data_IF_052811141127
#
_entry.id   IF_052811141127
#
_cell.length_a   1.000
_cell.length_b   1.000
_cell.length_c   1.000
_cell.angle_alpha   90.00
_cell.angle_beta   90.00
_cell.angle_gamma   90.00
#
_symmetry.space_group_name_H-M   'P 1'
#
loop_
_entity.id
_entity.type
_entity.pdbx_description
1 polymer ?
#
# COMPACT_ATOMS: atom_id res chain seq x y z
N UNK A 1 11.79 6.95 -17.37
CA UNK A 1 12.63 6.00 -15.95
C UNK A 1 12.25 4.92 -15.64
N UNK A 2 11.03 4.25 -16.43
CA UNK A 2 10.25 3.11 -15.86
C UNK A 2 9.91 2.65 -17.50
N UNK A 3 9.00 2.75 -17.93
CA UNK A 3 8.11 2.25 -18.94
C UNK A 3 9.23 1.79 -20.15
N UNK A 4 10.09 3.38 -20.98
CA UNK A 4 10.96 2.99 -21.90
C UNK A 4 12.00 2.58 -21.45
N UNK A 5 12.18 2.03 -19.84
CA UNK A 5 13.41 1.41 -19.70
C UNK A 5 13.71 -0.11 -19.66
N UNK A 6 12.29 -0.37 -19.03
CA UNK A 6 12.39 -2.00 -18.85
C UNK A 6 11.03 -2.33 -19.87
N UNK A 7 10.60 -1.26 -21.28
CA UNK A 7 9.90 -1.82 -22.20
C UNK A 7 8.67 -2.43 -21.73
N UNK A 8 7.99 -1.48 -21.04
CA UNK A 8 6.69 -1.91 -20.16
C UNK A 8 5.61 -2.13 -20.91
N UNK A 9 5.06 -2.94 -20.93
CA UNK A 9 3.27 -2.74 -21.65
C UNK A 9 2.53 -1.49 -20.98
N UNK A 10 2.55 -0.11 -21.53
CA UNK A 10 1.56 0.85 -20.95
C UNK A 10 0.49 0.44 -21.48
N UNK A 11 -1.01 0.53 -20.83
CA UNK A 11 -2.03 0.85 -20.77
C UNK A 11 -3.15 1.95 -19.94
N UNK A 12 -4.09 1.97 -20.41
CA UNK A 12 -5.55 3.12 -20.16
C UNK A 12 -6.32 2.23 -20.01
N UNK A 13 -6.75 1.91 -19.14
CA UNK A 13 -8.08 1.17 -18.18
C UNK A 13 -9.25 2.37 -17.98
N UNK A 14 -10.24 2.29 -18.05
CA UNK A 14 -10.95 2.74 -17.65
C UNK A 14 -11.32 3.10 -15.78
N UNK A 15 -11.57 4.25 -15.37
CA UNK A 15 -12.10 4.53 -14.02
C UNK A 15 -12.93 3.95 -13.53
N UNK A 16 -14.46 4.23 -13.96
CA UNK A 16 -15.32 3.03 -13.46
C UNK A 16 -15.00 1.77 -13.74
N UNK A 17 -15.32 0.98 -12.77
CA UNK A 17 -14.91 -0.11 -12.31
C UNK A 17 -16.84 -0.56 -11.61
N UNK A 18 -16.74 -1.67 -12.35
CA UNK A 18 -18.19 -2.67 -12.26
C UNK A 18 -17.77 -3.18 -10.41
N UNK A 19 -19.04 -3.38 -9.64
CA UNK A 19 -18.70 -3.36 -8.33
C UNK A 19 -17.72 -5.09 -7.92
N UNK A 20 -18.45 -5.81 -9.43
CA UNK A 20 -17.48 -7.55 -9.28
C UNK A 20 -16.63 -7.44 -9.14
N UNK A 21 -15.74 -6.69 -10.40
CA UNK A 21 -14.15 -6.73 -10.02
C UNK A 21 -13.57 -6.35 -8.37
N UNK A 22 -14.11 -4.96 -8.28
CA UNK A 22 -13.55 -4.90 -6.49
C UNK A 22 -13.67 -5.67 -5.98
N UNK A 23 -15.10 -6.09 -5.79
CA UNK A 23 -15.60 -7.84 -4.60
C UNK A 23 -14.62 -8.74 -4.67
N UNK A 24 -14.12 -9.35 -6.29
CA UNK A 24 -13.21 -10.23 -6.36
C UNK A 24 -11.64 -9.53 -5.71
N UNK A 25 -11.09 -8.53 -5.52
CA UNK A 25 -10.10 -8.36 -4.83
C UNK A 25 -9.75 -7.84 -3.56
N UNK A 26 -11.31 -7.76 -3.25
CA UNK A 26 -11.81 -7.98 -2.08
C UNK A 26 -11.59 -6.17 -1.34
N UNK A 27 -11.47 -5.22 -2.39
CA UNK A 27 -12.09 -4.10 -1.84
C UNK A 27 -13.36 -3.60 -1.33
N UNK A 28 -13.99 -4.07 -1.65
CA UNK A 28 -16.02 -4.22 -1.08
C UNK A 28 -15.24 -4.49 0.10
N UNK A 29 -14.84 -5.28 0.47
CA UNK A 29 -15.42 -5.83 1.86
C UNK A 29 -13.90 -5.64 2.80
N UNK A 30 -13.06 -4.75 2.20
CA UNK A 30 -11.31 -4.60 3.13
C UNK A 30 -11.40 -2.88 2.82
N UNK A 31 -11.82 -2.47 2.09
CA UNK A 31 -11.23 -0.94 2.10
C UNK A 31 -12.51 0.11 2.55
N UNK A 32 -12.06 -0.23 4.10
CA UNK A 32 -12.69 0.86 5.06
C UNK A 32 -12.06 1.10 6.03
N UNK A 33 -12.57 2.43 6.45
CA UNK A 33 -12.01 3.24 7.70
C UNK A 33 -13.02 3.32 8.47
N UNK A 34 -12.14 2.75 9.85
CA UNK A 34 -13.42 3.40 11.18
C UNK A 34 -13.41 4.59 11.60
N UNK A 35 -14.96 5.15 11.08
CA UNK A 35 -14.74 6.49 11.72
C UNK A 35 -15.82 6.69 13.33
N UNK A 36 -15.65 7.90 13.45
CA UNK A 36 -16.21 8.61 15.07
C UNK A 36 -16.77 9.51 14.46
N UNK A 37 -18.41 10.25 14.72
CA UNK A 37 -19.00 11.52 14.66
C UNK A 37 -18.79 11.95 15.14
N UNK A 38 -19.28 13.47 15.34
CA UNK A 38 -19.56 14.39 16.57
C UNK A 38 -20.84 14.33 16.86
N UNK A 39 -21.56 14.16 17.77
CA UNK A 39 -22.53 13.80 18.09
C UNK A 39 -24.12 14.74 17.90
N UNK A 40 -23.21 16.42 17.99
CA UNK A 40 -24.01 17.54 18.00
C UNK A 40 -23.68 18.09 16.67
N UNK A 41 -22.57 18.11 16.04
CA UNK A 41 -22.06 18.76 14.83
C UNK A 41 -22.72 17.44 13.06
N UNK A 42 -22.34 16.44 13.55
CA UNK A 42 -22.56 15.54 12.90
C UNK A 42 -21.11 15.33 12.26
N UNK A 43 -20.23 15.99 12.03
CA UNK A 43 -19.04 15.87 11.51
C UNK A 43 -17.71 15.04 11.75
N UNK A 44 -17.63 14.21 10.50
CA UNK A 44 -17.15 12.60 10.66
C UNK A 44 -15.16 12.44 11.11
N UNK A 45 -14.68 12.17 11.51
CA UNK A 45 -13.38 12.09 11.94
C UNK A 45 -12.85 10.93 11.93
N UNK A 46 -11.42 10.63 11.28
CA UNK A 46 -10.90 8.89 11.11
C UNK A 46 -10.62 8.78 12.58
N UNK A 47 -11.09 7.75 13.13
CA UNK A 47 -10.99 6.99 14.70
C UNK A 47 -9.60 6.68 15.51
N UNK A 48 -9.16 6.11 14.46
CA UNK A 48 -7.69 6.01 14.27
C UNK A 48 -6.65 7.35 14.46
N UNK A 49 -6.96 7.53 13.39
CA UNK A 49 -5.88 9.63 13.31
C UNK A 49 -6.21 9.89 14.83
N UNK A 50 -7.68 10.07 15.10
CA UNK A 50 -7.87 11.38 16.52
C UNK A 50 -7.19 10.07 17.43
N UNK A 51 -6.94 8.74 17.88
CA UNK A 51 -6.27 8.18 18.58
C UNK A 51 -4.65 8.58 18.42
N UNK A 52 -4.32 8.14 17.22
CA UNK A 52 -2.86 8.68 17.28
C UNK A 52 -2.25 10.14 17.40
N UNK A 53 -3.16 11.51 16.97
CA UNK A 53 -3.00 12.39 17.29
C UNK A 53 -2.41 12.79 18.70
N UNK A 54 -3.91 12.69 19.49
CA UNK A 54 -3.38 11.90 21.14
C UNK A 54 -2.60 11.18 21.72
N UNK A 55 -2.26 10.67 20.93
CA UNK A 55 -0.93 9.70 21.35
C UNK A 55 0.23 10.53 21.44
N UNK A 56 0.10 11.28 20.43
CA UNK A 56 1.50 12.27 19.65
C UNK A 56 1.44 13.51 20.55
N UNK A 57 1.10 13.78 20.75
CA UNK A 57 0.55 15.30 21.72
C UNK A 57 0.94 14.91 23.45
N UNK A 58 0.45 13.65 23.54
CA UNK A 58 0.51 13.47 24.89
C UNK A 58 2.12 12.89 24.78
N UNK A 59 2.83 12.21 24.04
CA UNK A 59 3.93 11.58 24.31
C UNK A 59 5.11 12.68 24.26
N UNK A 60 4.81 14.29 23.98
CA UNK A 60 5.82 15.37 23.67
C UNK A 60 5.56 15.82 25.31
N UNK A 61 4.54 15.38 26.48
CA UNK A 61 4.96 15.65 27.50
C UNK A 61 6.07 15.23 28.58
N UNK A 62 7.70 16.07 28.73
CA UNK A 62 8.42 15.63 29.41
C UNK A 62 8.35 15.02 30.82
N UNK A 63 6.87 15.56 31.45
CA UNK A 63 6.44 15.06 32.69
C UNK A 63 5.73 13.57 32.84
N UNK A 64 5.54 13.01 31.46
CA UNK A 64 4.76 11.71 31.47
C UNK A 64 5.53 10.50 31.98
N UNK A 65 4.68 9.62 32.79
CA UNK A 65 5.36 8.31 33.61
C UNK A 65 5.49 7.62 32.58
N UNK A 66 6.76 7.11 32.30
CA UNK A 66 7.55 6.14 31.73
C UNK A 66 6.57 4.90 31.31
N UNK A 67 5.37 3.91 32.12
CA UNK A 67 4.93 3.19 31.64
C UNK A 67 3.57 3.80 31.14
N UNK A 68 3.47 5.07 30.85
CA UNK A 68 2.19 5.97 30.83
C UNK A 68 2.74 6.43 28.90
N UNK A 69 3.93 6.42 28.93
CA UNK A 69 5.42 6.55 27.73
C UNK A 69 4.81 5.23 26.94
N UNK A 70 5.49 4.34 27.61
CA UNK A 70 5.28 3.05 27.26
C UNK A 70 4.01 2.07 26.22
N UNK A 71 3.18 2.36 27.28
CA UNK A 71 1.34 2.12 26.99
C UNK A 71 1.69 2.75 25.52
N UNK A 72 1.54 4.14 25.65
CA UNK A 72 0.97 4.93 24.27
C UNK A 72 1.81 4.89 23.21
N UNK A 73 3.19 4.40 22.95
CA UNK A 73 3.81 3.29 22.11
C UNK A 73 3.08 2.28 21.69
N UNK A 74 2.97 1.41 22.79
CA UNK A 74 2.38 0.22 22.33
C UNK A 74 1.40 0.33 21.90
N UNK A 75 0.05 1.52 22.19
CA UNK A 75 -1.06 1.33 21.07
C UNK A 75 -0.63 2.40 19.96
N UNK A 76 -0.10 2.95 19.53
CA UNK A 76 0.55 3.42 18.40
C UNK A 76 1.00 2.53 17.27
N UNK A 77 1.61 1.13 18.34
CA UNK A 77 2.63 0.19 17.33
C UNK A 77 1.50 -0.92 17.03
N UNK A 78 0.33 -0.66 17.71
CA UNK A 78 -1.49 -1.76 17.35
C UNK A 78 -2.32 -0.71 16.41
N UNK A 79 -1.91 0.05 16.40
CA UNK A 79 -3.10 1.21 15.96
C UNK A 79 -3.64 1.17 14.85
N UNK A 80 -3.50 0.30 14.08
CA UNK A 80 -3.79 -0.47 12.81
C UNK A 80 -5.10 -1.31 12.96
N UNK A 81 -4.74 -2.01 13.98
CA UNK A 81 -5.16 -3.35 14.14
C UNK A 81 -6.28 -3.16 15.33
N UNK A 82 -6.35 -1.95 15.50
CA UNK A 82 -7.65 -2.65 16.49
C UNK A 82 -9.02 -2.00 15.81
N UNK A 83 -9.63 -3.21 16.53
CA UNK A 83 -11.50 -3.22 16.22
C UNK A 83 -12.54 -2.15 16.64
N UNK A 84 -13.17 -1.97 16.01
CA UNK A 84 -14.05 -0.64 15.87
C UNK A 84 -14.57 -0.52 17.79
N UNK A 85 -14.73 -1.96 18.53
CA UNK A 85 -14.80 -2.11 19.90
C UNK A 85 -13.90 -1.59 20.75
N UNK A 86 -12.74 -2.08 20.37
CA UNK A 86 -11.12 -1.78 21.19
C UNK A 86 -11.22 -0.17 20.84
N UNK A 87 -11.09 0.37 19.57
CA UNK A 87 -10.98 1.90 19.26
C UNK A 87 -11.82 2.64 19.99
N UNK A 88 -12.98 2.35 20.07
CA UNK A 88 -13.91 2.99 20.99
C UNK A 88 -13.57 3.15 22.07
N UNK A 89 -13.79 2.00 22.70
CA UNK A 89 -13.00 1.72 24.36
C UNK A 89 -11.72 2.44 24.58
N UNK A 90 -10.85 2.67 23.76
CA UNK A 90 -9.50 3.48 23.85
C UNK A 90 -9.84 5.24 24.10
N UNK A 91 -11.07 5.54 22.51
CA UNK A 91 -11.01 7.04 22.73
C UNK A 91 -11.90 7.35 23.69
N UNK A 92 -12.61 6.33 24.43
CA UNK A 92 -13.79 6.62 26.12
C UNK A 92 -12.74 6.74 27.36
N UNK A 93 -11.97 5.79 27.09
CA UNK A 93 -11.05 5.67 28.37
C UNK A 93 -9.66 6.86 28.34
N UNK A 94 -9.13 7.18 27.06
CA UNK A 94 -8.64 8.27 27.26
C UNK A 94 -9.34 9.64 26.87
N UNK A 95 -10.69 10.00 27.12
CA UNK A 95 -11.47 10.85 27.08
C UNK A 95 -11.32 11.80 25.82
N UNK A 96 -11.11 11.17 24.68
CA UNK A 96 -10.89 11.37 23.44
C UNK A 96 -12.52 12.50 22.81
N UNK A 97 -12.28 13.29 22.52
CA UNK A 97 -13.63 14.25 21.83
C UNK A 97 -13.21 15.29 20.42
N UNK A 98 -13.98 15.77 20.06
CA UNK A 98 -13.98 16.18 18.62
C UNK A 98 -13.35 17.47 18.74
N UNK A 99 -11.95 17.28 17.84
CA UNK A 99 -11.17 18.51 17.98
C UNK A 99 -11.42 20.08 18.26
N UNK A 100 -12.12 20.29 17.37
CA UNK A 100 -12.92 21.34 16.93
C UNK A 100 -13.54 21.98 18.41
N UNK A 101 -14.60 20.92 18.49
CA UNK A 101 -16.44 21.53 19.38
C UNK A 101 -15.98 20.72 20.54
N UNK A 102 -15.10 19.75 21.11
CA UNK A 102 -14.81 18.96 22.13
C UNK A 102 -16.36 18.04 22.84
N UNK A 103 -17.23 18.09 21.61
CA UNK A 103 -18.18 17.47 21.83
C UNK A 103 -18.12 15.93 22.09
N UNK A 104 -18.84 15.32 22.30
CA UNK A 104 -18.96 13.52 22.28
C UNK A 104 -18.78 12.88 21.13
N UNK A 105 -18.27 12.24 20.83
CA UNK A 105 -17.72 10.98 19.75
C UNK A 105 -18.86 9.79 19.57
N UNK A 106 -19.60 9.39 18.52
CA UNK A 106 -19.84 8.24 18.59
C UNK A 106 -19.21 7.30 18.37
N UNK A 107 -19.58 5.62 18.59
CA UNK A 107 -19.16 4.44 18.80
C UNK A 107 -18.62 4.74 17.08
N UNK A 108 -17.03 3.87 17.24
CA UNK A 108 -16.55 3.82 15.72
C UNK A 108 -17.14 2.53 15.09
N UNK A 109 -17.32 3.50 13.85
CA UNK A 109 -18.39 2.28 12.83
C UNK A 109 -17.72 2.52 11.33
N UNK A 110 -17.93 1.31 10.49
CA UNK A 110 -16.70 1.21 8.99
C UNK A 110 -17.55 2.15 7.86
N UNK A 111 -16.54 2.54 7.24
CA UNK A 111 -17.02 3.71 5.94
C UNK A 111 -16.02 3.06 4.49
N UNK A 112 -16.55 2.60 3.84
CA UNK A 112 -16.40 2.60 2.43
C UNK A 112 -15.39 3.64 1.70
N UNK A 113 -14.68 3.57 1.45
CA UNK A 113 -13.57 4.69 0.97
C UNK A 113 -13.49 5.02 -0.44
N UNK A 114 -14.54 4.24 -1.00
CA UNK A 114 -14.36 4.38 -2.52
C UNK A 114 -15.83 5.11 -2.74
N UNK A 115 -15.32 5.62 -3.64
CA UNK A 115 -16.60 6.84 -4.69
C UNK A 115 -18.08 5.71 -5.36
N UNK A 116 -19.09 5.50 -4.99
CA UNK A 116 -20.06 4.38 -5.18
C UNK A 116 -20.97 5.11 -6.29
N UNK A 117 -21.16 4.51 -7.46
CA UNK A 117 -21.73 5.00 -8.58
C UNK A 117 -22.78 4.06 -9.32
N UNK A 118 -24.00 4.46 -10.01
CA UNK A 118 -24.66 3.47 -10.98
C UNK A 118 -24.30 3.42 -12.26
N UNK A 119 -23.95 2.45 -12.32
CA UNK A 119 -23.79 1.87 -14.32
C UNK A 119 -25.10 1.91 -14.98
N UNK A 120 -25.76 2.90 -15.56
CA UNK A 120 -26.18 2.91 -16.45
C UNK A 120 -27.54 3.76 -16.05
N UNK A 121 -28.83 3.53 -16.68
CA UNK A 121 -30.05 4.12 -16.33
C UNK A 121 -30.49 3.81 -15.11
N UNK A 122 -30.47 2.00 -14.58
CA UNK A 122 -31.18 1.52 -13.82
C UNK A 122 -30.05 1.17 -12.39
N UNK A 123 -30.84 1.24 -11.09
CA UNK A 123 -29.88 0.88 -10.10
C UNK A 123 -29.47 -0.44 -10.00
N UNK A 124 -29.46 -1.71 -10.97
CA UNK A 124 -29.33 -2.41 -11.01
C UNK A 124 -27.73 -2.71 -11.08
N UNK A 125 -26.70 -2.00 -11.64
CA UNK A 125 -25.70 -2.01 -11.76
C UNK A 125 -24.94 -1.34 -11.06
N UNK A 126 -24.24 -1.67 -9.75
CA UNK A 126 -23.38 -0.83 -8.69
C UNK A 126 -22.28 -0.69 -9.86
N UNK A 127 -21.37 0.36 -9.06
CA UNK A 127 -19.85 0.61 -9.84
C UNK A 127 -18.89 1.47 -8.74
N UNK A 128 -18.21 1.75 -8.75
CA UNK A 128 -17.52 2.49 -8.22
C UNK A 128 -16.12 2.93 -9.39
N UNK A 129 -15.57 4.29 -8.16
CA UNK A 129 -14.32 4.72 -9.17
C UNK A 129 -13.45 3.85 -8.54
N UNK A 130 -12.60 4.07 -9.49
CA UNK A 130 -10.99 3.01 -9.12
C UNK A 130 -10.26 3.83 -7.60
N UNK A 131 -10.03 2.58 -6.67
CA UNK A 131 -8.94 3.19 -5.75
C UNK A 131 -7.30 3.24 -6.37
N UNK A 132 -7.64 2.52 -7.30
CA UNK A 132 -6.19 1.60 -7.30
C UNK A 132 -6.06 1.91 -9.01
N UNK A 133 -4.92 1.75 -9.47
CA UNK A 133 -4.90 1.72 -11.23
C UNK A 133 -4.85 0.18 -11.56
N UNK A 134 -3.85 -0.71 -10.51
CA UNK A 134 -3.50 -2.03 -10.39
C UNK A 134 -4.79 -3.33 -11.10
N UNK A 135 -6.00 -3.06 -10.56
CA UNK A 135 -6.65 -3.48 -11.39
C UNK A 135 -7.33 -3.61 -12.74
N UNK A 136 -7.23 -3.35 -13.52
CA UNK A 136 -7.11 -2.62 -14.81
C UNK A 136 -6.27 -3.59 -15.51
N UNK A 137 -4.62 -3.87 -14.77
CA UNK A 137 -3.83 -4.35 -15.32
C UNK A 137 -3.98 -5.90 -15.29
N UNK A 138 -4.60 -6.64 -14.01
CA UNK A 138 -5.14 -8.03 -13.79
C UNK A 138 -6.27 -8.57 -14.47
N UNK A 139 -7.20 -7.62 -14.71
CA UNK A 139 -8.27 -8.26 -15.62
C UNK A 139 -8.24 -8.16 -17.16
N UNK A 140 -6.79 -7.90 -17.64
CA UNK A 140 -6.49 -7.40 -18.90
C UNK A 140 -5.04 -8.68 -18.68
N UNK A 141 -4.64 -9.55 -17.74
CA UNK A 141 -3.07 -10.01 -17.68
C UNK A 141 -3.27 -10.87 -18.82
N UNK A 142 -4.60 -11.88 -19.23
CA UNK A 142 -4.26 -12.62 -20.75
C UNK A 142 -3.74 -11.69 -21.79
N UNK A 143 -4.64 -10.86 -22.54
CA UNK A 143 -4.16 -9.94 -23.41
C UNK A 143 -2.59 -9.18 -23.33
N UNK A 144 -1.90 -8.98 -22.21
CA UNK A 144 -0.79 -8.56 -21.57
C UNK A 144 -0.21 -9.62 -22.06
N UNK A 145 0.22 -10.68 -21.26
CA UNK A 145 0.79 -11.69 -21.28
C UNK A 145 1.31 -12.47 -22.50
N UNK A 146 0.00 -12.35 -23.85
CA UNK A 146 0.20 -12.54 -25.28
C UNK A 146 0.34 -11.91 -26.04
N UNK A 147 0.33 -10.61 -25.62
CA UNK A 147 1.39 -9.28 -26.81
C UNK A 147 2.73 -9.33 -26.04
N UNK A 148 3.31 -9.89 -24.84
CA UNK A 148 4.69 -10.04 -24.05
C UNK A 148 4.73 -11.94 -25.13
N UNK A 149 4.48 -12.29 -26.11
CA UNK A 149 4.73 -13.17 -26.55
C UNK A 149 4.46 -14.78 -25.72
N UNK A 150 3.88 -14.79 -24.68
CA UNK A 150 3.52 -15.72 -23.69
C UNK A 150 4.55 -16.25 -22.47
N UNK A 151 5.43 -15.44 -22.47
CA UNK A 151 6.81 -15.06 -21.57
C UNK A 151 6.51 -14.49 -20.58
N UNK A 152 7.63 -15.06 -18.92
CA UNK A 152 7.96 -14.36 -18.02
C UNK A 152 8.96 -14.09 -18.08
N UNK A 153 9.79 -13.13 -17.45
CA UNK A 153 9.01 -12.81 -16.49
C UNK A 153 8.36 -11.12 -17.37
N UNK A 154 7.34 -10.15 -17.37
CA UNK A 154 6.69 -8.93 -18.08
C UNK A 154 6.19 -8.16 -17.51
N UNK A 155 6.17 -6.51 -17.48
CA UNK A 155 5.68 -5.80 -16.71
C UNK A 155 4.56 -5.02 -17.33
N UNK A 156 3.60 -4.70 -17.13
CA UNK A 156 2.46 -3.93 -17.41
C UNK A 156 2.38 -2.49 -16.31
N UNK A 157 2.31 -1.17 -16.56
CA UNK A 157 2.29 -0.28 -16.46
C UNK A 157 0.64 0.67 -16.72
N UNK A 158 0.47 1.73 -15.61
CA UNK A 158 -0.60 2.46 -15.48
C UNK A 158 -0.23 3.81 -15.27
N UNK A 159 -0.73 5.03 -16.00
CA UNK A 159 -0.74 6.07 -14.95
C UNK A 159 -1.88 6.88 -15.83
N UNK A 160 -2.80 7.44 -14.47
CA UNK A 160 -3.85 7.61 -14.84
C UNK A 160 -4.84 8.24 -13.20
N UNK A 161 -5.79 8.42 -13.29
CA UNK A 161 -6.33 8.91 -12.11
C UNK A 161 -6.99 8.05 -11.23
N UNK A 162 -7.10 7.87 -9.84
CA UNK A 162 -7.39 7.02 -8.42
C UNK A 162 -8.17 7.90 -7.91
N UNK A 163 -9.08 7.38 -6.85
CA UNK A 163 -10.46 7.82 -6.39
C UNK A 163 -10.26 7.37 -4.79
N UNK A 164 -9.67 7.94 -3.63
CA UNK A 164 -10.28 7.70 -2.40
C UNK A 164 -11.03 8.55 -2.09
N UNK A 165 -12.31 8.26 -1.83
CA UNK A 165 -13.40 9.14 -0.50
C UNK A 165 -12.65 9.28 0.91
N UNK A 166 -11.72 10.35 0.62
CA UNK A 166 -11.12 10.47 2.24
C UNK A 166 -11.88 11.40 2.79
N UNK A 167 -12.11 10.95 4.19
CA UNK A 167 -13.02 11.78 5.38
C UNK A 167 -12.64 12.65 5.15
N UNK A 168 -11.14 12.93 5.48
CA UNK A 168 -11.12 14.88 5.97
C UNK A 168 -9.48 15.12 5.27
N UNK A 169 -9.74 15.26 3.71
CA UNK A 169 -8.32 15.74 3.28
C UNK A 169 -7.93 16.80 3.95
N UNK A 170 -6.57 16.58 4.68
CA UNK A 170 -6.29 17.75 5.23
C UNK A 170 -4.62 17.37 4.98
N UNK A 171 -3.80 17.96 5.42
CA UNK A 171 -2.29 18.24 4.89
C UNK A 171 -1.95 18.40 2.91
N UNK A 172 -3.16 19.32 2.51
CA UNK A 172 -2.69 19.70 0.75
C UNK A 172 -2.84 18.12 0.22
N UNK A 173 -1.63 18.36 -0.79
CA UNK A 173 -1.48 17.56 -1.78
C UNK A 173 -1.28 15.94 -1.27
N UNK A 174 -1.04 16.00 0.35
CA UNK A 174 -0.73 14.61 0.77
C UNK A 174 -1.57 13.65 0.91
N UNK A 175 -3.14 14.22 0.73
CA UNK A 175 -4.09 13.37 1.27
C UNK A 175 -5.73 14.52 0.81
N UNK A 176 -5.63 13.67 -0.46
CA UNK A 176 -6.58 14.42 -1.57
C UNK A 176 -7.59 13.08 -1.97
N UNK A 177 -9.11 13.69 -2.49
CA UNK A 177 -9.64 12.16 -3.28
C UNK A 177 -9.32 11.85 -4.40
N UNK A 178 -8.65 13.15 -5.33
CA UNK A 178 -8.07 12.56 -6.76
C UNK A 178 -7.10 12.96 -6.65
N UNK A 179 -6.44 11.71 -7.27
CA UNK A 179 -5.10 12.23 -7.88
C UNK A 179 -4.10 11.32 -8.80
N UNK A 180 -3.32 11.35 -9.72
CA UNK A 180 -2.87 10.60 -10.39
C UNK A 180 -1.13 9.75 -10.14
N UNK A 181 -1.75 8.54 -10.21
CA UNK A 181 -0.99 7.54 -9.71
C UNK A 181 -0.33 6.77 -11.53
N UNK A 182 0.97 6.01 -10.78
CA UNK A 182 1.39 5.47 -11.98
C UNK A 182 1.98 3.73 -10.69
N UNK A 183 0.83 3.26 -11.44
CA UNK A 183 1.60 1.64 -11.20
C UNK A 183 2.13 1.02 -11.98
N UNK A 184 2.94 -0.10 -11.67
CA UNK A 184 3.77 -0.99 -12.72
C UNK A 184 3.51 -2.42 -11.67
N UNK A 185 2.47 -3.16 -12.76
CA UNK A 185 2.60 -4.84 -12.30
C UNK A 185 3.53 -5.77 -12.70
N UNK A 186 4.56 -6.08 -11.86
CA UNK A 186 5.68 -6.90 -12.43
C UNK A 186 5.42 -8.27 -12.25
N UNK A 187 5.20 -9.05 -13.33
CA UNK A 187 4.75 -10.48 -13.38
C UNK A 187 5.87 -11.36 -13.83
N UNK A 188 6.30 -12.38 -12.81
CA UNK A 188 7.54 -13.28 -12.30
C UNK A 188 7.22 -14.39 -12.03
N UNK A 189 8.13 -15.33 -12.53
CA UNK A 189 8.02 -16.67 -12.06
C UNK A 189 7.66 -16.95 -10.55
N UNK A 190 7.34 -17.35 -9.65
CA UNK A 190 7.38 -17.15 -8.37
C UNK A 190 8.42 -17.86 -7.72
N UNK A 191 9.14 -18.88 -8.45
CA UNK A 191 10.40 -19.60 -8.31
C UNK A 191 11.71 -19.25 -8.59
N UNK A 192 11.26 -17.99 -9.20
CA UNK A 192 12.66 -17.28 -10.17
C UNK A 192 12.27 -15.93 -9.66
N UNK A 193 12.55 -15.47 -8.41
CA UNK A 193 12.15 -14.11 -8.39
C UNK A 193 13.83 -13.14 -8.56
N UNK A 194 14.80 -14.31 -9.57
CA UNK A 194 16.07 -12.75 -9.98
C UNK A 194 15.64 -11.94 -11.07
N UNK A 195 16.50 -10.80 -11.03
CA UNK A 195 16.31 -9.65 -12.01
C UNK A 195 17.99 -9.41 -12.50
N UNK A 196 17.60 -9.55 -14.04
CA UNK A 196 18.67 -9.65 -14.91
C UNK A 196 19.54 -8.34 -14.79
N UNK A 197 18.87 -7.16 -14.74
CA UNK A 197 19.45 -5.65 -14.42
C UNK A 197 20.03 -5.46 -12.70
N UNK A 198 19.51 -6.21 -11.83
CA UNK A 198 19.93 -6.03 -10.06
C UNK A 198 20.91 -5.57 -9.98
N UNK A 199 22.21 -5.71 -10.67
CA UNK A 199 23.68 -5.69 -11.06
C UNK A 199 23.62 -3.89 -10.89
N UNK A 200 22.88 -3.37 -11.61
CA UNK A 200 22.89 -1.72 -11.94
C UNK A 200 22.81 -1.03 -11.00
N UNK A 201 22.31 -1.87 -9.87
CA UNK A 201 21.52 -0.94 -8.68
C UNK A 201 22.30 -1.41 -7.36
N UNK A 202 22.88 -2.86 -7.62
CA UNK A 202 23.61 -2.94 -6.06
C UNK A 202 23.89 -2.34 -5.79
N UNK A 203 25.18 -1.40 -5.72
CA UNK A 203 25.58 -0.74 -5.96
C UNK A 203 25.29 1.07 -4.82
N UNK A 204 24.06 0.82 -4.81
CA UNK A 204 23.57 1.88 -4.10
C UNK A 204 23.26 1.73 -2.83
N UNK A 205 24.30 2.79 -2.42
CA UNK A 205 23.99 3.26 -0.69
C UNK A 205 22.42 3.40 -0.67
N UNK A 206 21.65 3.05 0.09
CA UNK A 206 20.16 3.28 0.71
C UNK A 206 19.88 3.44 2.14
N UNK A 207 19.25 4.13 2.47
CA UNK A 207 18.90 4.18 3.81
C UNK A 207 17.49 3.51 3.94
N UNK A 208 17.53 1.95 4.84
CA UNK A 208 16.39 1.58 4.86
C UNK A 208 16.01 1.25 6.44
N UNK A 209 14.87 1.07 6.62
CA UNK A 209 14.32 0.84 7.49
C UNK A 209 13.39 -0.53 7.99
N UNK A 210 14.39 -1.92 8.10
CA UNK A 210 14.38 -2.87 8.29
C UNK A 210 12.90 -3.37 9.58
N UNK A 211 11.96 -4.29 9.08
CA UNK A 211 10.76 -5.11 10.51
C UNK A 211 11.95 -4.96 11.38
N UNK A 212 12.73 -5.67 11.54
CA UNK A 212 13.49 -6.15 12.89
C UNK A 212 14.10 -4.43 13.61
N UNK A 213 14.37 -3.97 12.76
CA UNK A 213 14.96 -2.40 13.72
C UNK A 213 13.60 -1.64 13.65
N UNK A 214 12.24 -1.58 13.38
CA UNK A 214 11.34 -1.23 13.94
C UNK A 214 10.55 -1.91 15.05
N UNK A 215 10.74 -2.73 15.09
CA UNK A 215 10.46 -3.87 15.81
C UNK A 215 11.13 -3.38 17.67
N UNK A 216 12.95 -2.91 16.90
CA UNK A 216 14.09 -2.66 18.33
C UNK A 216 14.04 -1.85 18.55
N UNK A 217 12.89 -0.66 17.91
CA UNK A 217 13.00 0.38 18.06
C UNK A 217 14.77 1.10 17.34
N UNK A 218 15.09 0.57 16.48
CA UNK A 218 16.60 1.04 15.94
C UNK A 218 16.26 2.43 15.40
N UNK A 219 17.49 3.09 14.66
CA UNK A 219 17.06 4.09 14.02
C UNK A 219 17.43 3.32 12.66
N UNK A 220 17.12 4.00 11.56
CA UNK A 220 17.09 3.36 10.12
C UNK A 220 18.69 3.04 9.81
N UNK A 221 19.26 2.06 8.63
CA UNK A 221 20.38 2.13 7.87
C UNK A 221 20.61 2.35 6.86
N UNK A 222 22.01 2.91 7.02
CA UNK A 222 21.96 2.81 5.44
C UNK A 222 23.32 1.48 5.03
N UNK A 223 23.00 0.89 3.93
CA UNK A 223 22.94 -0.06 3.66
C UNK A 223 23.17 -0.10 2.01
N UNK A 224 24.28 -0.91 1.51
CA UNK A 224 24.42 -1.24 -0.26
C UNK A 224 23.42 -1.96 -0.08
N UNK A 225 22.22 -1.76 -1.63
CA UNK A 225 21.52 -3.04 -1.99
C UNK A 225 21.57 -3.67 -2.13
N UNK A 226 22.92 -4.12 -2.34
CA UNK A 226 23.30 -5.44 -2.94
C UNK A 226 23.36 -5.99 -1.82
N UNK A 227 24.23 -5.45 -0.83
CA UNK A 227 24.00 -6.16 0.85
C UNK A 227 22.75 -6.68 1.25
N UNK A 228 21.93 -5.70 1.07
CA UNK A 228 20.50 -5.65 1.79
C UNK A 228 19.89 -7.13 0.94
N UNK A 229 20.21 -7.55 0.04
CA UNK A 229 19.08 -8.76 -0.66
C UNK A 229 20.11 -9.88 -0.64
N UNK A 230 21.54 -9.66 -0.66
CA UNK A 230 22.17 -10.90 0.23
C UNK A 230 22.12 -11.53 1.39
N UNK A 231 21.88 -10.31 2.52
CA UNK A 231 21.22 -10.85 3.83
C UNK A 231 20.25 -11.63 3.97
N UNK A 232 19.10 -10.97 2.50
CA UNK A 232 17.93 -11.68 2.93
C UNK A 232 16.96 -10.63 3.71
N UNK A 233 17.33 -9.05 4.28
CA UNK A 233 16.50 -8.10 4.66
C UNK A 233 15.75 -7.79 3.51
N UNK A 234 15.84 -7.34 1.64
CA UNK A 234 15.19 -7.61 1.00
C UNK A 234 15.02 -8.86 0.32
N UNK A 235 13.98 -9.33 0.08
CA UNK A 235 13.63 -10.87 -0.46
C UNK A 235 14.04 -11.10 -1.30
N UNK A 236 14.20 -10.51 -2.27
CA UNK A 236 14.60 -10.97 -4.05
C UNK A 236 15.17 -9.80 -4.56
N UNK A 237 15.99 -10.09 -5.60
CA UNK A 237 16.29 -9.24 -6.76
C UNK A 237 15.63 -8.63 -7.09
N UNK A 238 14.15 -9.37 -7.92
CA UNK A 238 13.30 -8.11 -8.58
C UNK A 238 12.80 -6.85 -8.07
N UNK A 239 12.40 -7.41 -6.49
CA UNK A 239 12.18 -6.00 -5.10
C UNK A 239 13.17 -5.03 -5.21
N UNK A 240 14.56 -5.70 -4.82
CA UNK A 240 15.91 -4.93 -4.88
C UNK A 240 15.64 -4.23 -5.80
N UNK A 241 15.80 -4.94 -7.29
CA UNK A 241 15.71 -4.13 -8.58
C UNK A 241 14.52 -2.88 -8.41
N UNK A 242 13.39 -2.95 -8.50
CA UNK A 242 12.62 -2.05 -8.19
C UNK A 242 12.98 -0.46 -7.02
N UNK A 243 13.10 -1.20 -5.78
CA UNK A 243 14.01 -0.17 -4.65
C UNK A 243 14.77 0.58 -4.93
N UNK A 244 15.87 0.34 -6.33
CA UNK A 244 16.80 0.94 -6.94
C UNK A 244 16.64 1.42 -7.64
N UNK A 245 15.92 1.57 -8.58
CA UNK A 245 15.33 2.24 -9.37
C UNK A 245 14.25 3.39 -9.29
N UNK A 246 13.50 3.08 -7.91
CA UNK A 246 12.45 4.15 -7.41
C UNK A 246 13.71 5.02 -6.15
N UNK A 247 14.51 4.68 -6.14
CA UNK A 247 15.64 5.67 -5.50
C UNK A 247 16.19 6.56 -6.53
N UNK A 248 16.82 5.53 -7.18
CA UNK A 248 17.21 6.75 -8.56
C UNK A 248 16.11 7.52 -9.02
N UNK A 249 15.10 7.30 -9.43
CA UNK A 249 13.69 8.24 -9.53
C UNK A 249 13.52 9.96 -9.10
N UNK A 250 13.15 8.92 -7.43
CA UNK A 250 13.18 10.23 -6.69
C UNK A 250 14.29 10.90 -6.14
N UNK A 251 15.18 10.68 -6.13
CA UNK A 251 16.34 11.45 -6.40
C UNK A 251 17.23 12.01 -7.72
N UNK A 252 16.82 12.31 -9.05
CA UNK A 252 16.76 12.73 -9.83
C UNK A 252 15.28 13.65 -10.16
N UNK A 253 14.44 13.37 -9.69
CA UNK A 253 13.17 14.68 -9.64
C UNK A 253 13.57 15.51 -8.44
N UNK A 254 15.15 15.35 -7.56
CA UNK A 254 15.34 16.07 -6.67
C UNK A 254 14.67 15.81 -5.42
N UNK A 255 14.40 15.31 -4.68
CA UNK A 255 14.13 14.19 -3.37
C UNK A 255 15.75 14.45 -2.95
N UNK A 256 15.61 15.11 -1.50
CA UNK A 256 17.01 15.28 -0.35
C UNK A 256 17.05 13.52 -0.17
N UNK A 257 18.67 13.03 -0.52
CA UNK A 257 19.06 11.82 -0.12
C UNK A 257 19.30 11.13 1.63
N UNK A 258 19.21 12.28 2.09
CA UNK A 258 19.50 11.88 4.07
C UNK A 258 17.80 12.06 4.74
N UNK A 259 16.78 12.71 3.33
CA UNK A 259 15.19 12.76 3.79
C UNK A 259 14.67 11.58 3.24
N UNK A 260 15.52 10.68 2.61
CA UNK A 260 14.59 9.30 1.87
C UNK A 260 14.91 8.33 2.37
N UNK A 261 13.89 7.85 2.89
CA UNK A 261 14.12 5.98 3.23
C UNK A 261 13.16 5.12 2.64
N UNK A 262 13.70 3.72 2.79
CA UNK A 262 12.56 2.70 2.67
C UNK A 262 12.07 2.17 3.71
N UNK A 263 11.25 2.07 4.45
CA UNK A 263 10.80 1.08 5.33
C UNK A 263 9.53 0.15 5.35
N UNK A 264 9.98 -1.40 5.86
CA UNK A 264 9.43 -2.63 5.50
C UNK A 264 8.16 -2.60 6.11
N UNK A 265 7.25 -3.11 5.77
CA UNK A 265 5.67 -2.98 6.04
C UNK A 265 6.06 -4.03 7.38
N UNK A 266 5.86 -3.64 8.54
CA UNK A 266 5.62 -4.59 9.78
C UNK A 266 4.43 -5.80 9.17
N UNK A 267 4.45 -7.21 9.87
CA UNK A 267 3.85 -8.74 9.54
C UNK A 267 2.16 -7.92 9.70
N UNK A 268 1.89 -7.30 10.43
CA UNK A 268 0.42 -7.18 11.21
C UNK A 268 0.42 -5.83 10.13
N UNK A 269 0.60 -5.37 9.29
CA UNK A 269 0.54 -3.90 8.31
C UNK A 269 0.81 -4.65 6.90
N UNK A 270 1.00 -5.57 6.58
CA UNK A 270 0.93 -6.81 5.04
C UNK A 270 -0.14 -6.90 4.91
N UNK A 271 -0.94 -6.85 4.27
CA UNK A 271 -1.49 -7.31 3.36
C UNK A 271 -1.19 -9.27 3.75
N UNK A 272 -2.37 -9.98 3.89
CA UNK A 272 -2.32 -11.45 4.29
C UNK A 272 -2.00 -12.60 2.93
N UNK A 273 -1.80 -11.43 1.89
CA UNK A 273 -0.85 -12.40 1.00
C UNK A 273 0.16 -11.91 0.36
N UNK A 274 0.56 -10.54 1.08
CA UNK A 274 2.20 -9.93 0.66
C UNK A 274 3.05 -10.48 0.81
N UNK A 275 4.62 -11.31 0.42
CA UNK A 275 5.81 -11.98 0.53
C UNK A 275 6.51 -10.79 1.18
N UNK A 276 6.81 -9.29 0.73
CA UNK A 276 7.45 -8.50 1.31
C UNK A 276 6.47 -7.31 0.40
N UNK A 277 6.93 -6.10 1.98
CA UNK A 277 6.37 -4.69 1.15
C UNK A 277 7.16 -3.83 1.81
N UNK A 278 7.57 -2.99 1.15
CA UNK A 278 8.53 -1.68 1.16
C UNK A 278 7.49 -0.19 0.64
N UNK A 279 7.85 0.35 1.35
CA UNK A 279 8.05 2.18 0.88
C UNK A 279 8.82 3.15 1.03
N UNK A 280 8.46 3.79 -0.21
CA UNK A 280 9.95 5.04 0.03
C UNK A 280 9.06 6.04 0.73
N UNK A 281 9.43 6.12 1.64
CA UNK A 281 9.10 7.99 2.20
C UNK A 281 9.88 8.61 2.62
N UNK A 282 9.51 9.73 2.10
CA UNK A 282 10.25 11.23 2.22
C UNK A 282 9.47 11.92 3.52
N UNK A 283 10.53 12.26 4.02
CA UNK A 283 10.49 13.38 5.12
C UNK A 283 10.11 14.88 5.00
N UNK A 284 9.12 15.48 5.03
CA UNK A 284 8.46 16.63 5.24
C UNK A 284 8.34 17.23 6.11
N UNK A 285 7.66 18.16 6.41
CA UNK A 285 7.28 19.13 7.55
C UNK A 285 6.19 18.51 8.34
N UNK A 286 5.14 17.31 7.80
CA UNK A 286 4.37 16.52 8.57
C UNK A 286 5.01 15.01 8.82
N UNK A 287 6.69 15.30 8.57
CA UNK A 287 7.21 13.75 9.17
C UNK A 287 7.25 12.69 8.22
N UNK A 288 7.74 11.78 8.48
CA UNK A 288 7.54 10.67 6.90
C UNK A 288 6.63 10.32 6.44
N UNK A 289 6.46 10.62 5.26
CA UNK A 289 5.10 10.45 4.30
C UNK A 289 5.80 9.13 3.66
N UNK A 290 5.11 7.90 3.12
CA UNK A 290 5.09 7.40 2.07
C UNK A 290 4.46 7.97 0.69
N UNK A 291 5.51 7.90 -0.23
CA UNK A 291 5.43 8.47 -1.57
C UNK A 291 5.15 7.10 -3.03
N UNK A 292 6.21 6.16 -2.24
CA UNK A 292 5.99 4.95 -3.37
C UNK A 292 5.81 3.34 -2.77
N UNK A 293 4.89 3.17 -2.74
CA UNK A 293 4.66 1.26 -2.36
C UNK A 293 5.34 0.71 -3.18
N UNK A 294 6.17 -0.77 -2.64
CA UNK A 294 6.65 -1.67 -3.31
C UNK A 294 6.32 -3.35 -2.73
N UNK A 295 5.40 -3.40 -3.42
CA UNK A 295 4.58 -4.72 -2.82
C UNK A 295 4.76 -6.24 -3.64
N UNK A 296 5.31 -6.99 -2.88
CA UNK A 296 5.42 -8.64 -3.76
C UNK A 296 3.87 -9.30 -3.15
N UNK A 297 2.57 -9.11 -4.03
CA UNK A 297 1.41 -9.65 -3.92
C UNK A 297 1.51 -11.03 -4.30
N UNK A 298 2.94 -11.53 -4.76
CA UNK A 298 2.58 -12.95 -4.72
C UNK A 298 1.25 -12.96 -6.33
N UNK A 299 0.71 -14.53 -6.07
CA UNK A 299 -0.60 -14.38 -7.15
C UNK A 299 -2.18 -14.06 -7.03
N UNK A 300 -2.17 -13.15 -5.97
CA UNK A 300 -3.49 -13.42 -5.04
C UNK A 300 -4.41 -12.07 -6.03
N UNK A 301 -4.20 -11.67 -6.47
CA UNK A 301 -5.02 -10.94 -7.48
C UNK A 301 -5.27 -11.61 -8.54
N UNK A 302 -4.53 -12.38 -9.30
CA UNK A 302 -5.13 -12.55 -10.90
C UNK A 302 -5.53 -14.28 -10.02
N UNK A 303 -5.08 -15.13 -8.63
CA UNK A 303 -6.38 -16.16 -8.62
C UNK A 303 -7.55 -15.85 -7.93
N UNK A 304 -7.53 -14.60 -6.99
CA UNK A 304 -9.31 -13.99 -6.64
C UNK A 304 -9.89 -13.68 -8.04
N UNK A 305 -8.98 -13.17 -9.39
CA UNK A 305 -10.01 -12.54 -10.22
C UNK A 305 -10.48 -13.94 -11.24
N UNK A 306 -9.15 -15.02 -11.16
CA UNK A 306 -9.97 -16.46 -11.79
C UNK A 306 -10.50 -17.34 -11.24
N UNK A 307 -10.90 -17.04 -9.99
CA UNK A 307 -11.89 -17.92 -9.16
C UNK A 307 -13.09 -17.19 -9.40
N UNK A 308 -13.43 -16.03 -9.12
CA UNK A 308 -15.06 -14.96 -9.13
C UNK A 308 -14.81 -14.94 -10.84
N UNK A 309 -14.51 -15.26 -11.93
CA UNK A 309 -14.75 -14.95 -13.38
C UNK A 309 -14.90 -16.69 -14.28
N UNK A 310 -14.19 -17.29 -13.35
CA UNK A 310 -13.96 -18.55 -14.02
C UNK A 310 -13.10 -18.95 -15.10
N UNK A 311 -12.18 -17.74 -15.23
CA UNK A 311 -11.40 -17.79 -16.57
C UNK A 311 -9.61 -17.60 -16.15
N UNK A 312 -8.69 -18.99 -16.02
CA UNK A 312 -7.94 -18.91 -15.62
C UNK A 312 -6.98 -17.41 -16.13
N UNK A 313 -6.27 -17.21 -15.35
CA UNK A 313 -5.35 -16.29 -15.22
C UNK A 313 -3.95 -16.49 -14.85
N UNK A 314 -3.38 -17.12 -15.68
CA UNK A 314 -2.24 -18.24 -15.35
C UNK A 314 -1.28 -18.35 -16.51
N UNK A 315 0.11 -18.02 -16.47
CA UNK A 315 1.22 -18.37 -17.52
C UNK A 315 1.63 -19.82 -17.46
N UNK A 316 2.33 -19.68 -18.86
CA UNK A 316 2.76 -21.69 -19.08
C UNK A 316 4.54 -21.16 -19.03
N UNK A 317 5.08 -22.49 -18.71
CA UNK A 317 6.56 -22.60 -18.85
C UNK A 317 6.64 -23.71 -19.44
N UNK A 318 7.73 -23.42 -20.58
CA UNK A 318 7.92 -24.84 -20.87
C UNK A 318 9.28 -25.79 -20.90
N UNK A 319 9.02 -26.58 -20.11
CA UNK A 319 10.26 -27.65 -19.97
C UNK A 319 11.15 -27.91 -20.66
N UNK A 320 12.34 -28.12 -20.51
CA UNK A 320 13.49 -28.54 -21.37
C UNK A 320 13.32 -30.03 -21.85
N UNK A 321 12.64 -30.45 -20.93
CA UNK A 321 12.77 -31.76 -21.20
C UNK A 321 11.09 -32.28 -20.51
N UNK A 322 10.27 -32.96 -20.99
CA UNK A 322 8.81 -33.54 -20.49
C UNK A 322 9.30 -33.74 -18.91
N UNK A 323 8.32 -33.42 -17.62
CA UNK A 323 8.42 -34.06 -16.61
C UNK A 323 6.84 -34.20 -16.37
N UNK A 324 6.91 -35.92 -15.82
CA UNK A 324 6.08 -36.26 -14.95
C UNK A 324 5.56 -35.77 -14.00
N UNK A 325 4.60 -35.11 -13.53
CA UNK A 325 4.35 -34.55 -12.12
C UNK A 325 3.46 -35.30 -11.14
N UNK A 326 3.60 -36.22 -10.06
CA UNK A 326 3.02 -37.45 -9.52
C UNK A 326 1.67 -36.32 -8.76
#
# INVERSE_FOLDING_TARGET
HFILEEDMLEVDCPCLTPEVVLKASGHVDKFTDLLVKDEKTGTCYRADHLLKDYCMEKLEDPLLPVEKVNELKQVLAVLEDLSAEALGTKIKDYGITAPDTKNPLSVPYPFNLMFETSIGPSDLSPGYLRPETAQGIFVSFKDLYYYNGNKLPFAAAQIGQAYRNEISPRQGLLRVREFTLAEIEHFVNPDEKSHPKFKNVADLEIQIYSREDQMAINPPVKIHLGDAVSKGTINNETLGYFIGRTYLFLTTLGIDKERLRFRQHLQNEMAHYAADCWDAEVECSYGWIECVGLADRSAYDLKAHSEKSGMPLVAHETYPEPREVE
#
